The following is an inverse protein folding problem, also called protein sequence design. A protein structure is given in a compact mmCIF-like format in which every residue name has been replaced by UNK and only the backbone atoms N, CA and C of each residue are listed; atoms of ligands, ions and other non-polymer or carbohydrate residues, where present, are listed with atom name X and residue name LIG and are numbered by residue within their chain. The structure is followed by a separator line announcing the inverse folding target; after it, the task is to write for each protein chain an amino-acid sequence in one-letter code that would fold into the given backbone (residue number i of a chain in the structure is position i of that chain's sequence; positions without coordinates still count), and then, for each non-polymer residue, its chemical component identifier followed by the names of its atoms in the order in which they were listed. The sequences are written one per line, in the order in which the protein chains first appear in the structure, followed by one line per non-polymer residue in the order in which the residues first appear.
data_IF_156171269244
#
_entry.id   IF_156171269244
#
_cell.length_a   1.000
_cell.length_b   1.000
_cell.length_c   1.000
_cell.angle_alpha   90.00
_cell.angle_beta   90.00
_cell.angle_gamma   90.00
#
_symmetry.space_group_name_H-M   'P 1'
#
loop_
_entity.id
_entity.type
_entity.pdbx_description
1 polymer ?
#
# COMPACT_ATOMS: atom_id res chain seq x y z
N UNK A 1 7.04 2.04 19.99
CA UNK A 1 5.55 1.76 20.00
C UNK A 1 5.22 2.28 18.28
N UNK A 2 5.26 1.46 17.06
CA UNK A 2 4.89 2.00 16.28
C UNK A 2 3.15 3.08 16.30
N UNK A 3 3.13 4.32 15.89
CA UNK A 3 2.00 4.89 15.17
C UNK A 3 1.55 4.77 13.86
N UNK A 4 0.32 4.67 13.51
CA UNK A 4 -0.14 4.89 12.32
C UNK A 4 -0.97 5.99 12.39
N UNK A 5 -0.94 6.71 11.51
CA UNK A 5 -1.84 7.84 11.05
C UNK A 5 -2.18 8.45 9.88
N UNK A 6 -3.23 9.05 9.58
CA UNK A 6 -3.14 9.70 7.99
C UNK A 6 -2.54 11.07 7.35
N UNK A 7 -1.89 10.75 6.33
CA UNK A 7 -0.65 11.55 5.65
C UNK A 7 -1.24 12.63 6.11
N UNK A 8 0.04 14.14 6.24
CA UNK A 8 -0.51 15.27 6.44
C UNK A 8 0.55 16.29 5.26
N UNK A 9 0.50 17.34 4.73
CA UNK A 9 1.25 17.85 3.96
C UNK A 9 2.69 17.91 4.68
N UNK A 10 3.02 17.97 5.63
CA UNK A 10 4.00 17.99 6.24
C UNK A 10 4.72 16.99 6.22
N UNK A 11 4.10 15.76 5.93
CA UNK A 11 4.73 14.18 5.76
C UNK A 11 5.27 13.93 4.19
N UNK A 12 4.57 14.70 2.63
CA UNK A 12 4.84 14.52 1.66
C UNK A 12 6.45 14.30 0.85
N UNK A 13 7.25 15.55 1.88
CA UNK A 13 8.38 15.01 1.34
C UNK A 13 9.50 14.11 1.70
N UNK A 14 9.00 13.20 3.18
CA UNK A 14 9.54 12.23 3.54
C UNK A 14 8.54 10.90 2.67
N UNK A 15 7.56 10.96 2.75
CA UNK A 15 7.29 9.77 2.24
C UNK A 15 7.61 9.47 0.81
N UNK A 16 7.98 10.53 -0.44
CA UNK A 16 8.31 10.50 -1.51
C UNK A 16 9.64 9.76 -1.56
N UNK A 17 10.57 10.47 -0.47
CA UNK A 17 11.65 10.71 -0.65
C UNK A 17 12.00 9.13 0.00
N UNK A 18 11.27 8.09 0.92
CA UNK A 18 11.30 6.51 1.38
C UNK A 18 10.77 5.90 0.14
N UNK A 19 10.10 5.82 -0.94
CA UNK A 19 9.22 5.63 -1.96
C UNK A 19 10.46 5.47 -3.03
N UNK A 20 11.24 6.65 -3.19
CA UNK A 20 12.32 6.82 -4.13
C UNK A 20 13.54 6.01 -3.86
N UNK A 21 13.18 5.69 -3.11
CA UNK A 21 15.04 5.42 -2.58
C UNK A 21 14.47 3.55 -2.52
N UNK A 22 13.31 3.26 -2.40
CA UNK A 22 12.99 2.06 -2.52
C UNK A 22 12.83 1.77 -3.22
N UNK A 23 12.47 2.21 -5.01
CA UNK A 23 12.07 2.02 -6.14
C UNK A 23 13.63 1.82 -6.90
N UNK A 24 14.34 2.86 -6.45
CA UNK A 24 15.96 3.02 -7.19
C UNK A 24 16.34 2.05 -6.25
N UNK A 25 16.90 1.63 -5.38
CA UNK A 25 17.33 0.35 -4.59
C UNK A 25 16.81 -1.17 -5.22
N UNK A 26 15.44 -1.61 -6.38
CA UNK A 26 14.82 -2.23 -6.97
C UNK A 26 15.65 -2.27 -8.24
N UNK A 27 15.99 -1.20 -8.78
CA UNK A 27 15.71 -0.70 -10.04
C UNK A 27 14.88 -0.37 -10.98
N UNK A 28 14.21 -0.02 -10.33
CA UNK A 28 12.55 0.73 -10.80
C UNK A 28 12.80 1.92 -10.58
N UNK A 29 13.18 2.89 -10.54
CA UNK A 29 13.62 4.25 -10.73
C UNK A 29 13.74 4.50 -12.21
N UNK A 30 12.17 3.81 -13.07
CA UNK A 30 12.37 4.30 -14.49
C UNK A 30 10.67 4.35 -14.86
N UNK A 31 10.58 4.89 -16.56
CA UNK A 31 9.76 5.33 -16.53
C UNK A 31 8.17 4.84 -16.32
N UNK A 32 7.30 5.37 -15.90
CA UNK A 32 5.89 4.57 -16.04
C UNK A 32 5.94 3.98 -14.34
N UNK A 33 6.55 4.31 -13.73
CA UNK A 33 6.38 3.93 -11.94
C UNK A 33 6.04 4.77 -10.97
N UNK A 34 5.98 4.77 -10.29
CA UNK A 34 5.54 6.45 -9.24
C UNK A 34 6.96 7.37 -9.34
N UNK A 35 8.34 6.91 -9.65
CA UNK A 35 9.66 7.71 -9.37
C UNK A 35 9.76 9.02 -9.61
N UNK A 36 8.92 8.86 -10.94
CA UNK A 36 9.11 10.49 -11.56
C UNK A 36 7.33 11.07 -11.82
N UNK A 37 6.46 10.47 -11.09
CA UNK A 37 5.22 10.92 -10.93
C UNK A 37 5.23 12.21 -10.21
N UNK A 38 4.65 12.89 -10.83
CA UNK A 38 4.78 14.40 -9.98
C UNK A 38 4.20 14.84 -9.11
N UNK A 39 2.90 13.87 -9.19
CA UNK A 39 1.72 13.92 -7.27
C UNK A 39 2.66 12.93 -6.35
N UNK A 40 3.76 12.28 -6.37
CA UNK A 40 4.25 11.95 -5.45
C UNK A 40 5.30 12.52 -4.85
N UNK A 41 5.22 14.02 -4.75
CA UNK A 41 5.98 15.15 -3.77
C UNK A 41 4.25 15.42 -3.36
N UNK A 42 3.22 15.03 -3.75
CA UNK A 42 1.81 16.17 -2.73
C UNK A 42 0.58 14.99 -2.70
N UNK A 43 1.54 13.72 -1.86
CA UNK A 43 0.37 12.70 -1.46
C UNK A 43 -0.77 13.11 -1.05
N UNK A 44 -0.13 14.07 0.05
CA UNK A 44 -1.50 14.31 1.10
C UNK A 44 -2.96 15.09 0.20
N UNK A 45 -2.40 15.87 -1.23
CA UNK A 45 -3.37 15.95 -1.97
C UNK A 45 -4.49 15.16 -2.63
N UNK A 46 -4.09 13.74 -2.99
CA UNK A 46 -4.50 12.72 -3.52
C UNK A 46 -5.07 12.28 -2.91
N UNK A 47 -4.70 11.32 -1.60
CA UNK A 47 -5.67 11.24 -0.27
C UNK A 47 -6.30 11.46 0.52
N UNK A 48 -6.95 11.07 1.38
CA UNK A 48 -8.20 11.67 1.82
C UNK A 48 -9.24 12.25 2.07
N UNK A 49 -10.08 11.00 1.24
CA UNK A 49 -11.08 10.84 1.05
C UNK A 49 -11.33 9.63 1.55
N UNK A 50 -13.48 9.03 1.29
CA UNK A 50 -14.03 7.81 1.92
C UNK A 50 -13.34 6.50 0.83
N UNK A 51 -12.75 6.68 -0.47
CA UNK A 51 -12.23 6.21 -1.20
C UNK A 51 -10.85 5.58 -1.47
N UNK A 52 -10.53 6.82 -0.78
CA UNK A 52 -9.10 5.97 -0.75
C UNK A 52 -8.27 7.02 0.51
N UNK A 53 -7.19 6.39 1.20
CA UNK A 53 -6.44 7.15 1.96
C UNK A 53 -5.22 6.45 2.32
N UNK A 54 -4.44 7.42 2.69
CA UNK A 54 -2.74 7.08 3.01
C UNK A 54 -2.71 7.27 4.30
N UNK A 55 -1.57 6.27 4.92
CA UNK A 55 -1.29 5.71 6.18
C UNK A 55 0.40 5.99 6.52
N UNK A 56 0.81 7.24 7.28
CA UNK A 56 2.17 7.39 7.66
C UNK A 56 2.22 6.47 8.89
N UNK A 57 3.61 5.96 9.06
CA UNK A 57 4.06 4.91 10.65
C UNK A 57 5.24 5.88 11.09
N UNK A 58 4.80 6.23 12.14
CA UNK A 58 6.02 6.79 12.93
C UNK A 58 6.66 6.00 14.04
N UNK A 59 7.74 6.37 14.52
CA UNK A 59 8.49 5.40 15.59
C UNK A 59 8.34 6.07 16.59
N UNK A 60 9.32 5.67 18.20
CA UNK A 60 9.40 6.16 19.15
C UNK A 60 9.48 7.81 19.21
N UNK A 61 10.22 8.23 18.42
CA UNK A 61 10.84 9.67 18.14
C UNK A 61 9.66 10.19 17.26
N UNK A 62 9.07 10.07 16.82
CA UNK A 62 8.36 10.87 15.70
C UNK A 62 8.74 10.86 14.29
N UNK A 63 9.33 9.97 14.23
CA UNK A 63 9.78 9.93 12.50
C UNK A 63 9.19 8.91 11.30
N UNK A 64 8.84 9.55 10.65
CA UNK A 64 8.09 8.55 9.75
C UNK A 64 8.90 7.41 9.21
N UNK A 65 8.83 6.82 8.99
CA UNK A 65 9.39 5.58 8.59
C UNK A 65 8.88 4.41 7.45
N UNK A 66 7.94 4.68 7.04
CA UNK A 66 7.07 3.88 6.02
C UNK A 66 5.61 4.81 6.18
N UNK A 67 4.68 4.17 5.03
CA UNK A 67 3.33 4.01 5.15
C UNK A 67 3.16 3.22 3.92
N UNK A 68 1.70 3.08 4.21
CA UNK A 68 0.62 2.30 3.02
C UNK A 68 -0.45 3.23 2.81
N UNK A 69 -1.19 2.59 1.74
CA UNK A 69 -2.96 3.52 1.43
C UNK A 69 -3.34 2.33 1.12
N UNK A 70 -4.75 3.18 0.37
CA UNK A 70 -5.73 2.47 -0.39
C UNK A 70 -5.65 3.75 -1.59
N UNK A 71 -7.06 2.81 -2.68
CA UNK A 71 -7.36 3.42 -3.72
C UNK A 71 -8.47 3.30 -4.06
N UNK A 72 -9.60 3.13 -4.80
CA UNK A 72 -10.90 2.28 -5.42
C UNK A 72 -10.24 1.79 -6.43
N UNK A 73 -10.21 0.28 -6.69
CA UNK A 73 -10.57 -0.03 -8.19
C UNK A 73 -11.15 -0.48 -8.57
N UNK A 74 -11.37 0.73 -9.66
CA UNK A 74 -12.94 0.87 -10.71
C UNK A 74 -12.84 -0.59 -11.25
N UNK A 75 -11.93 -0.90 -12.20
CA UNK A 75 -12.84 -2.02 -12.75
C UNK A 75 -13.51 -3.25 -12.23
N UNK A 76 -12.95 -3.29 -11.35
CA UNK A 76 -14.00 -4.27 -9.85
C UNK A 76 -14.79 -4.03 -8.96
N UNK A 77 -15.76 -4.16 -8.63
CA UNK A 77 -16.75 -4.00 -7.68
C UNK A 77 -16.16 -3.71 -6.55
N UNK A 78 -16.21 -3.41 -5.26
CA UNK A 78 -16.08 -3.56 -4.09
C UNK A 78 -14.79 -4.11 -3.74
N UNK A 79 -13.74 -3.28 -4.48
CA UNK A 79 -12.56 -3.62 -4.50
C UNK A 79 -11.42 -2.17 -4.30
N UNK A 80 -10.67 -2.84 -3.34
CA UNK A 80 -9.78 -1.42 -3.12
C UNK A 80 -8.72 -2.04 -3.74
N UNK A 81 -7.66 -1.16 -3.82
CA UNK A 81 -6.05 -1.45 -4.53
C UNK A 81 -4.86 -0.85 -3.41
N UNK A 82 -4.32 -1.92 -2.76
CA UNK A 82 -3.40 -1.42 -1.95
C UNK A 82 -2.21 -1.37 -2.83
N UNK A 83 -1.53 0.12 -1.96
CA UNK A 83 -0.40 0.94 -2.76
C UNK A 83 -0.16 1.53 -1.79
N UNK A 84 1.61 2.00 -2.81
CA UNK A 84 2.43 2.14 -1.74
C UNK A 84 2.88 1.51 -0.48
N UNK A 85 3.26 0.54 -0.35
CA UNK A 85 3.92 -0.03 0.80
C UNK A 85 5.31 -0.25 0.97
N UNK A 86 5.91 0.91 1.33
CA UNK A 86 6.99 1.18 1.86
C UNK A 86 7.65 1.56 3.10
N UNK A 87 8.73 0.79 3.18
CA UNK A 87 9.86 1.21 4.67
C UNK A 87 10.79 1.72 4.28
N UNK A 88 11.47 2.17 5.51
CA UNK A 88 12.74 2.95 5.89
C UNK A 88 13.89 1.55 5.61
N UNK A 89 15.07 1.48 5.07
CA UNK A 89 15.61 0.48 5.43
C UNK A 89 15.78 -0.16 6.63
N UNK A 90 15.86 1.30 7.36
CA UNK A 90 16.50 0.86 9.17
C UNK A 90 14.91 -0.34 9.70
N UNK A 91 13.51 0.04 9.24
CA UNK A 91 12.34 -0.44 9.77
C UNK A 91 11.99 -2.18 9.11
N UNK A 92 12.84 -2.00 7.49
CA UNK A 92 12.96 -3.51 6.77
C UNK A 92 13.22 -4.99 7.82
N UNK A 93 12.73 -5.69 7.89
CA UNK A 93 12.79 -7.19 8.65
C UNK A 93 12.25 -7.33 9.92
N UNK A 94 11.49 -6.35 10.60
CA UNK A 94 11.05 -6.36 11.65
C UNK A 94 9.73 -6.91 11.77
N UNK A 95 9.26 -7.65 10.62
CA UNK A 95 7.93 -8.07 10.49
C UNK A 95 6.58 -6.94 10.83
N UNK A 96 7.31 -5.77 10.59
CA UNK A 96 6.54 -4.29 10.25
C UNK A 96 5.49 -4.45 8.91
N UNK A 97 6.00 -4.94 7.76
CA UNK A 97 5.41 -4.76 6.93
C UNK A 97 4.09 -5.95 6.85
N UNK A 98 4.19 -7.22 7.29
CA UNK A 98 3.10 -7.67 8.08
C UNK A 98 1.71 -7.14 8.51
N UNK A 99 2.59 -6.29 9.54
CA UNK A 99 1.51 -6.10 10.79
C UNK A 99 0.16 -4.45 9.49
N UNK A 100 1.74 -3.85 8.76
CA UNK A 100 1.21 -2.83 7.85
C UNK A 100 -0.15 -3.69 7.18
N UNK A 101 -0.29 -4.44 6.48
CA UNK A 101 -0.60 -5.29 5.86
C UNK A 101 -2.09 -5.37 6.76
N UNK A 102 -1.97 -6.03 7.42
CA UNK A 102 -3.55 -5.81 8.13
C UNK A 102 -3.99 -4.84 8.79
N UNK A 103 -3.31 -3.80 9.17
CA UNK A 103 -3.95 -2.25 9.46
C UNK A 103 -4.77 -2.07 8.32
N UNK A 104 -4.35 -1.62 7.03
CA UNK A 104 -4.75 -1.39 5.96
C UNK A 104 -5.99 -2.11 5.49
N UNK A 105 -5.90 -3.62 5.31
CA UNK A 105 -6.90 -4.34 4.98
C UNK A 105 -8.02 -4.38 6.16
N UNK A 106 -7.86 -3.76 7.56
CA UNK A 106 -8.94 -3.32 8.21
C UNK A 106 -9.66 -1.74 8.16
N UNK A 107 -8.65 -1.20 7.23
CA UNK A 107 -9.35 0.36 6.89
C UNK A 107 -10.14 0.39 5.48
N UNK A 108 -9.54 -1.23 5.19
CA UNK A 108 -10.74 -1.15 3.54
C UNK A 108 -11.74 -1.78 3.96
N UNK A 109 -11.85 -2.39 4.86
CA UNK A 109 -12.86 -3.52 5.25
C UNK A 109 -14.11 -2.42 6.03
N UNK A 110 -13.66 -1.11 6.81
CA UNK A 110 -14.12 -0.34 7.04
C UNK A 110 -15.09 0.85 6.44
N UNK A 111 -14.08 0.84 5.18
CA UNK A 111 -14.80 1.49 4.01
C UNK A 111 -15.67 0.83 3.20
N UNK A 112 -15.73 -0.50 3.44
CA UNK A 112 -17.10 -1.09 3.03
C UNK A 112 -16.59 -2.01 1.89
N UNK A 113 -15.00 -2.24 1.21
CA UNK A 113 -14.62 -3.07 0.28
C UNK A 113 -14.46 -4.31 0.77
N UNK A 114 -14.40 -5.19 0.00
CA UNK A 114 -14.33 -6.90 -0.12
C UNK A 114 -13.60 -7.50 -0.65
N UNK A 115 -12.60 -6.86 -1.23
CA UNK A 115 -11.67 -7.13 -2.06
C UNK A 115 -10.46 -6.67 -2.06
N UNK A 116 -9.07 -6.87 -1.93
CA UNK A 116 -8.08 -6.07 -1.85
C UNK A 116 -7.15 -6.54 -2.94
N UNK A 117 -6.98 -5.56 -3.87
CA UNK A 117 -5.99 -5.90 -5.23
C UNK A 117 -4.84 -5.07 -5.16
N UNK A 118 -3.77 -5.21 -5.33
CA UNK A 118 -2.94 -4.68 -6.17
C UNK A 118 -1.79 -5.41 -6.68
N UNK A 119 -0.66 -4.23 -7.37
CA UNK A 119 0.16 -4.66 -8.56
C UNK A 119 1.59 -4.38 -8.02
N UNK A 120 2.42 -5.10 -8.35
CA UNK A 120 3.93 -5.19 -8.18
C UNK A 120 4.46 -6.04 -8.63
N UNK A 121 6.03 -5.89 -8.77
CA UNK A 121 6.80 -6.09 -9.51
C UNK A 121 7.94 -7.09 -9.13
N UNK A 122 8.44 -8.40 -10.27
CA UNK A 122 9.41 -9.26 -9.61
C UNK A 122 10.41 -9.31 -9.68
N UNK A 123 10.55 -7.63 -9.32
CA UNK A 123 12.30 -7.30 -8.47
C UNK A 123 11.98 -7.12 -6.50
N UNK A 124 11.04 -7.10 -6.41
CA UNK A 124 10.13 -6.70 -5.12
C UNK A 124 10.02 -8.51 -4.46
N UNK A 125 11.08 -9.11 -4.38
CA UNK A 125 10.71 -10.56 -3.89
C UNK A 125 10.26 -10.25 -2.23
N UNK A 126 10.70 -9.49 -1.60
CA UNK A 126 10.56 -9.58 0.06
C UNK A 126 8.71 -9.23 -0.38
N UNK A 127 8.63 -8.14 -0.67
CA UNK A 127 7.07 -7.74 -0.85
C UNK A 127 5.94 -8.75 -1.13
N UNK A 128 6.79 -9.52 -2.15
CA UNK A 128 5.98 -10.90 -2.42
C UNK A 128 5.60 -11.39 -1.86
N UNK A 129 6.64 -11.90 -1.29
CA UNK A 129 6.56 -13.07 0.13
C UNK A 129 5.83 -12.70 0.90
N UNK A 130 5.78 -11.26 1.50
CA UNK A 130 4.85 -10.93 2.61
C UNK A 130 3.31 -11.04 1.89
N UNK A 131 2.93 -10.78 0.88
CA UNK A 131 2.05 -10.68 0.04
C UNK A 131 1.34 -12.18 0.40
N UNK A 132 1.91 -13.15 -0.36
CA UNK A 132 1.40 -14.02 0.07
C UNK A 132 1.65 -14.89 1.21
N UNK A 133 2.46 -14.57 2.10
CA UNK A 133 1.97 -14.53 3.22
C UNK A 133 0.95 -14.22 4.29
N UNK A 134 0.66 -13.13 3.67
CA UNK A 134 -0.93 -13.01 4.33
C UNK A 134 -2.02 -13.31 3.30
N UNK A 135 -1.50 -14.42 2.59
CA UNK A 135 -3.30 -15.10 1.64
C UNK A 135 -3.00 -14.02 0.94
N UNK A 136 -3.00 -13.09 -0.23
CA UNK A 136 -3.19 -13.10 -1.34
C UNK A 136 -2.65 -13.96 -2.37
N UNK A 137 -3.35 -14.02 -3.50
CA UNK A 137 -3.13 -14.60 -4.86
C UNK A 137 -2.76 -14.52 -5.98
N UNK A 138 -1.99 -15.51 -6.63
CA UNK A 138 -1.38 -14.45 -8.08
C UNK A 138 -2.62 -14.58 -8.74
N UNK A 139 -2.98 -13.81 -9.83
CA UNK A 139 -4.13 -13.16 -11.16
C UNK A 139 -3.24 -12.87 -12.14
N UNK A 140 -4.02 -13.37 -13.14
CA UNK A 140 -3.48 -12.54 -14.30
C UNK A 140 -3.53 -11.12 -14.34
N UNK A 141 -2.67 -10.71 -15.25
CA UNK A 141 -3.00 -8.92 -15.19
C UNK A 141 -4.64 -8.79 -15.62
N UNK A 142 -5.25 -8.28 -14.84
CA UNK A 142 -6.17 -7.22 -15.42
C UNK A 142 -6.26 -6.54 -16.60
N UNK A 143 -7.81 -7.08 -17.31
CA UNK A 143 -7.48 -6.37 -19.67
C UNK A 143 -7.74 -5.11 -19.31
N UNK A 144 -8.11 -4.57 -18.20
CA UNK A 144 -8.53 -3.03 -17.99
C UNK A 144 -6.98 -1.99 -17.54
N UNK A 145 -5.87 -2.79 -17.11
CA UNK A 145 -4.81 -2.58 -16.89
C UNK A 145 -3.40 -2.93 -17.64
N UNK A 146 -3.97 -1.55 -18.58
CA UNK A 146 -2.95 -1.72 -20.03
C UNK A 146 -1.71 -0.50 -20.23
N UNK A 147 -1.86 0.15 -18.84
CA UNK A 147 -0.55 0.87 -19.01
C UNK A 147 0.41 0.70 -17.43
N UNK A 148 0.70 -0.45 -17.44
CA UNK A 148 1.49 -0.56 -15.95
C UNK A 148 2.84 -1.01 -16.23
N UNK A 149 3.41 -0.70 -15.50
CA UNK A 149 5.27 -1.17 -15.44
C UNK A 149 5.36 -2.08 -14.71
N UNK A 150 4.46 -2.31 -13.84
CA UNK A 150 4.06 -3.51 -12.94
C UNK A 150 3.86 -4.45 -13.56
N UNK A 151 4.19 -6.37 -12.69
CA UNK A 151 4.52 -7.18 -14.17
C UNK A 151 3.66 -8.68 -12.80
N UNK A 152 3.36 -8.22 -12.02
CA UNK A 152 2.45 -9.59 -10.88
C UNK A 152 1.67 -8.87 -10.21
N UNK A 153 0.65 -9.67 -10.35
CA UNK A 153 -0.93 -8.97 -9.99
C UNK A 153 -1.66 -9.86 -9.03
N UNK A 154 -1.69 -9.24 -7.69
CA UNK A 154 -2.57 -10.39 -6.78
C UNK A 154 -3.54 -9.98 -6.52
N UNK A 155 -4.58 -10.75 -5.25
CA UNK A 155 -5.91 -10.51 -4.91
C UNK A 155 -6.23 -11.54 -3.83
N UNK A 156 -6.60 -10.54 -2.96
CA UNK A 156 -7.22 -11.23 -1.40
C UNK A 156 -8.63 -11.05 -1.51
N UNK A 157 -9.50 -11.82 -0.81
CA UNK A 157 -10.68 -11.54 -0.53
C UNK A 157 -10.76 -10.81 1.05
N UNK A 158 -10.84 -10.19 1.51
CA UNK A 158 -11.20 -9.31 2.89
C UNK A 158 -12.37 -9.72 3.34
N UNK A 159 -12.26 -10.63 4.74
CA UNK A 159 -13.31 -11.40 5.47
C UNK A 159 -14.41 -9.67 5.83
N UNK A 160 -15.52 -9.96 6.90
CA UNK A 160 -16.10 -8.93 7.54
C UNK A 160 -15.37 -8.49 8.42
N UNK A 161 -16.05 -6.64 8.35
CA UNK A 161 -15.40 -5.98 9.56
C UNK A 161 -15.21 -6.55 10.73
N UNK A 162 -14.34 -6.19 11.60
CA UNK A 162 -14.04 -6.45 12.80
C UNK A 162 -15.36 -6.13 13.68
N UNK A 163 -16.21 -5.21 13.57
CA UNK A 163 -17.07 -5.16 14.27
C UNK A 163 -18.57 -6.10 13.57
N UNK A 164 -18.64 -6.40 12.75
CA UNK A 164 -19.53 -7.62 12.23
C UNK A 164 -19.00 -8.84 12.81
N UNK A 165 -17.89 -9.57 12.99
CA UNK A 165 -17.72 -10.77 13.20
C UNK A 165 -18.00 -11.32 14.70
N UNK A 166 -18.34 -10.20 15.54
CA UNK A 166 -18.33 -10.72 16.78
C UNK A 166 -20.05 -10.90 17.22
N UNK A 167 -20.67 -11.03 16.47
CA UNK A 167 -22.32 -11.16 16.77
C UNK A 167 -22.01 -13.15 16.76
N UNK A 168 -21.64 -13.58 17.79
CA UNK A 168 -21.89 -15.00 17.57
C UNK A 168 -22.66 -15.15 19.07
#
# INVERSE_FOLDING_TARGET
MIKYREITETDNAAVAAIVRDNLKQFHLDIPGTVYFDAGLDHLSDYYGNDERRYFVIENDNGEVIGGIGYDRFVPVKDTAELQKLYLTDAAKGSGLGYKMIDFIEDRMKEAGYKISYLETHSNLQAAIHIYEKKGYKEIERPKEVVHSTMNRFFQKELGDSKGAGISL
#
